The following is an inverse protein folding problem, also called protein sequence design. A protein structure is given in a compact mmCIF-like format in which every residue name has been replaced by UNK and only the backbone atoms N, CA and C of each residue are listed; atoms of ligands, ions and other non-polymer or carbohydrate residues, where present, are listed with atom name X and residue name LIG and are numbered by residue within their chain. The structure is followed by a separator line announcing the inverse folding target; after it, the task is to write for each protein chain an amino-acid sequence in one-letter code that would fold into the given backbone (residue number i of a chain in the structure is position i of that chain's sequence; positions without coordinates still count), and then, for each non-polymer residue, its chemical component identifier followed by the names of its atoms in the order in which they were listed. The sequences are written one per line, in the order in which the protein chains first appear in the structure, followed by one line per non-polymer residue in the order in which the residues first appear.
data_IF_297400459384
#
_entry.id   IF_297400459384
#
_cell.length_a   1.000
_cell.length_b   1.000
_cell.length_c   1.000
_cell.angle_alpha   90.00
_cell.angle_beta   90.00
_cell.angle_gamma   90.00
#
_symmetry.space_group_name_H-M   'P 1'
#
loop_
_entity.id
_entity.type
_entity.pdbx_description
1 polymer ?
#
# COMPACT_ATOMS: atom_id res chain seq x y z
N UNK A 1 -4.73 -12.89 3.46
CA UNK A 1 -5.80 -12.64 2.82
C UNK A 1 -5.82 -11.58 1.76
N UNK A 2 -6.58 -11.57 0.74
CA UNK A 2 -5.92 -10.64 -0.56
C UNK A 2 -7.59 -9.82 -0.39
N UNK A 3 -7.42 -8.13 0.21
CA UNK A 3 -8.78 -7.37 -0.25
C UNK A 3 -9.37 -7.69 -1.63
N UNK A 4 -10.66 -7.82 -1.93
CA UNK A 4 -11.20 -7.52 -3.01
C UNK A 4 -12.11 -7.02 -3.46
N UNK A 5 -12.36 -6.31 -2.04
CA UNK A 5 -13.38 -5.11 -2.80
C UNK A 5 -13.65 -4.11 -1.55
N UNK A 6 -14.25 -3.08 -2.14
CA UNK A 6 -13.52 -1.45 -1.23
C UNK A 6 -14.86 -2.21 0.05
N UNK A 7 -15.72 -2.57 0.09
CA UNK A 7 -16.28 -3.01 1.47
C UNK A 7 -15.39 -3.44 2.34
N UNK A 8 -14.73 -4.29 1.94
CA UNK A 8 -13.49 -5.03 2.65
C UNK A 8 -12.93 -4.51 3.02
N UNK A 9 -12.47 -3.19 2.43
CA UNK A 9 -11.39 -2.48 2.69
C UNK A 9 -12.08 -1.35 3.80
N UNK A 10 -12.89 -0.88 3.75
CA UNK A 10 -13.78 -0.21 4.19
C UNK A 10 -14.01 -0.64 6.03
N UNK A 11 -14.45 -2.10 6.43
CA UNK A 11 -14.32 -2.83 7.37
C UNK A 11 -13.29 -3.19 7.90
N UNK A 12 -12.30 -2.90 7.69
CA UNK A 12 -10.92 -2.58 7.96
C UNK A 12 -10.19 -1.37 8.81
N UNK A 13 -11.19 -0.54 8.34
CA UNK A 13 -10.40 1.02 8.82
C UNK A 13 -11.37 1.32 10.18
N UNK A 14 -10.36 2.00 11.13
CA UNK A 14 -11.17 2.91 12.18
C UNK A 14 -10.77 4.00 11.76
N UNK A 15 -11.41 5.11 11.33
CA UNK A 15 -11.34 6.09 10.53
C UNK A 15 -11.15 7.60 11.56
N UNK A 16 -10.00 8.04 12.15
CA UNK A 16 -9.31 8.52 13.72
C UNK A 16 -9.28 9.74 13.38
N UNK A 17 -9.51 10.53 14.32
CA UNK A 17 -9.37 11.68 14.94
C UNK A 17 -9.39 12.51 16.00
N UNK A 18 -8.11 12.35 16.65
CA UNK A 18 -7.49 12.38 17.95
C UNK A 18 -6.77 13.71 18.21
N UNK A 19 -6.66 14.71 17.21
CA UNK A 19 -6.17 15.78 17.17
C UNK A 19 -6.41 16.44 18.46
N UNK A 20 -5.99 17.18 19.53
CA UNK A 20 -6.28 18.07 20.54
C UNK A 20 -6.51 19.66 20.22
N UNK A 21 -6.71 19.92 18.59
CA UNK A 21 -7.72 20.79 18.10
C UNK A 21 -8.57 20.49 18.00
N UNK A 22 -8.69 19.20 17.57
CA UNK A 22 -10.57 18.84 16.59
C UNK A 22 -11.62 19.24 17.48
N UNK A 23 -12.56 19.93 15.95
CA UNK A 23 -13.38 20.72 16.62
C UNK A 23 -14.90 20.00 16.55
N UNK A 24 -15.87 20.30 16.51
CA UNK A 24 -17.22 19.52 16.63
C UNK A 24 -17.65 19.69 14.80
N UNK A 25 -17.05 20.47 14.24
CA UNK A 25 -17.25 20.42 12.74
C UNK A 25 -16.57 18.91 11.99
N UNK A 26 -14.73 19.42 12.34
CA UNK A 26 -14.35 17.92 12.30
C UNK A 26 -14.95 16.68 12.25
N UNK A 27 -15.10 16.61 13.02
CA UNK A 27 -16.50 15.27 14.21
C UNK A 27 -17.55 15.18 13.65
N UNK A 28 -17.65 16.24 13.05
CA UNK A 28 -19.06 16.46 12.02
C UNK A 28 -18.66 15.78 10.59
N UNK A 29 -17.72 15.63 9.98
CA UNK A 29 -17.21 15.36 8.81
C UNK A 29 -16.63 14.23 8.67
N UNK A 30 -16.10 13.94 9.70
CA UNK A 30 -15.54 12.18 9.93
C UNK A 30 -16.70 11.49 10.29
N UNK A 31 -17.76 11.45 10.74
CA UNK A 31 -18.97 10.97 10.99
C UNK A 31 -19.74 10.50 9.51
N UNK A 32 -19.81 11.11 8.76
CA UNK A 32 -20.12 12.07 7.64
C UNK A 32 -19.37 10.65 6.54
N UNK A 33 -18.03 11.17 6.46
CA UNK A 33 -17.41 10.17 5.72
C UNK A 33 -17.35 8.23 6.10
N UNK A 34 -16.96 8.61 7.56
CA UNK A 34 -17.42 7.08 7.83
C UNK A 34 -18.75 6.38 7.77
N UNK A 35 -19.60 6.74 7.83
CA UNK A 35 -20.93 6.60 7.00
C UNK A 35 -21.12 6.09 5.69
N UNK A 36 -20.42 7.53 5.20
CA UNK A 36 -20.22 7.23 3.35
C UNK A 36 -19.44 6.33 2.86
N UNK A 37 -18.63 5.79 3.59
CA UNK A 37 -18.05 4.33 3.40
C UNK A 37 -17.72 3.51 3.98
N UNK A 38 -18.93 2.77 5.19
CA UNK A 38 -19.31 2.46 6.22
C UNK A 38 -18.21 1.54 6.53
N UNK A 39 -17.19 2.56 6.78
CA UNK A 39 -15.77 1.93 7.59
C UNK A 39 -16.44 1.44 9.13
N UNK A 40 -15.54 0.67 9.53
CA UNK A 40 -15.72 -0.63 10.74
C UNK A 40 -15.98 0.47 12.04
N UNK A 41 -15.37 1.60 12.16
CA UNK A 41 -15.26 2.25 13.05
C UNK A 41 -15.06 3.97 13.35
N UNK A 42 -15.53 5.07 13.47
CA UNK A 42 -14.58 6.51 13.94
C UNK A 42 -13.94 5.88 15.49
N UNK A 43 -12.64 7.00 15.47
CA UNK A 43 -12.04 7.05 16.76
C UNK A 43 -11.91 8.09 17.20
N UNK A 44 -12.64 8.38 18.21
CA UNK A 44 -12.46 9.86 18.82
C UNK A 44 -12.44 9.88 20.30
N UNK A 45 -11.86 11.21 20.56
CA UNK A 45 -11.14 11.70 21.50
C UNK A 45 -12.98 11.65 22.75
N UNK A 46 -12.34 11.36 24.12
CA UNK A 46 -13.39 11.05 24.76
C UNK A 46 -14.80 11.83 25.07
N UNK A 47 -14.75 13.62 25.07
CA UNK A 47 -15.70 14.33 25.01
C UNK A 47 -16.30 14.53 23.76
N UNK A 48 -16.31 13.98 22.27
CA UNK A 48 -16.63 13.56 21.44
C UNK A 48 -17.44 12.17 21.32
N UNK A 49 -17.32 11.54 22.39
CA UNK A 49 -18.05 10.49 21.80
C UNK A 49 -19.68 10.06 22.29
N UNK A 50 -20.55 10.93 22.71
CA UNK A 50 -21.77 11.26 23.07
C UNK A 50 -22.48 11.90 21.89
N UNK A 51 -21.39 12.81 21.11
CA UNK A 51 -21.90 13.28 19.69
C UNK A 51 -21.56 12.52 18.59
N UNK A 52 -20.51 11.55 18.68
CA UNK A 52 -20.17 10.47 17.56
C UNK A 52 -21.23 9.67 17.51
N UNK A 53 -21.91 9.28 18.53
CA UNK A 53 -22.78 8.57 18.85
C UNK A 53 -24.05 8.52 18.04
N UNK A 54 -24.60 9.92 18.16
CA UNK A 54 -25.49 10.18 18.03
C UNK A 54 -25.50 10.92 16.11
N UNK A 55 -23.85 11.35 15.37
CA UNK A 55 -24.09 11.64 14.46
C UNK A 55 -24.11 10.23 13.05
N UNK A 56 -23.42 8.64 14.10
CA UNK A 56 -23.66 7.48 13.17
C UNK A 56 -24.52 6.92 13.54
N UNK A 57 -25.45 7.34 14.56
CA UNK A 57 -26.71 6.63 14.91
C UNK A 57 -27.36 5.89 13.60
N UNK A 58 -27.89 4.81 13.58
CA UNK A 58 -28.84 4.05 12.59
C UNK A 58 -28.00 3.46 11.16
N UNK A 59 -26.21 3.87 11.46
CA UNK A 59 -25.77 3.41 10.52
C UNK A 59 -24.60 1.94 10.90
N UNK A 60 -24.11 1.20 10.41
CA UNK A 60 -22.90 0.30 10.93
C UNK A 60 -22.20 0.47 11.37
N UNK A 61 -21.87 2.18 11.64
CA UNK A 61 -20.17 2.69 12.07
C UNK A 61 -20.32 2.45 13.35
N UNK A 62 -19.11 1.97 14.28
CA UNK A 62 -18.74 1.72 15.27
C UNK A 62 -18.71 3.04 16.02
N UNK A 63 -18.67 3.89 16.93
CA UNK A 63 -17.82 4.55 17.89
C UNK A 63 -16.81 4.11 18.75
N UNK A 64 -15.60 4.10 18.58
CA UNK A 64 -14.31 3.82 19.26
C UNK A 64 -13.94 5.26 20.09
N UNK A 65 -13.47 4.92 21.21
CA UNK A 65 -12.28 5.72 21.64
C UNK A 65 -11.61 5.37 22.60
N UNK A 66 -10.56 6.30 23.60
CA UNK A 66 -9.40 5.98 23.77
C UNK A 66 -9.20 6.17 25.26
N UNK A 67 -8.82 5.19 25.82
CA UNK A 67 -8.74 5.11 27.16
C UNK A 67 -7.11 5.09 27.57
N UNK A 68 -6.78 6.17 28.70
CA UNK A 68 -5.41 6.54 29.44
C UNK A 68 -5.15 6.87 28.48
N UNK A 69 -5.14 7.61 27.56
CA UNK A 69 -4.70 7.89 26.37
C UNK A 69 -3.71 9.33 26.37
N UNK A 70 -2.31 9.55 25.25
CA UNK A 70 -1.62 7.88 24.82
C UNK A 70 -0.87 7.66 25.23
N UNK A 71 -0.68 7.93 27.14
CA UNK A 71 0.86 7.89 27.71
C UNK A 71 0.71 6.61 28.83
N UNK A 72 -0.80 6.03 29.08
CA UNK A 72 -0.85 4.48 29.73
C UNK A 72 -0.48 4.64 31.09
N UNK A 73 -0.10 5.34 31.70
CA UNK A 73 0.56 5.65 33.06
C UNK A 73 -0.77 6.29 34.24
N UNK A 74 -1.55 6.91 33.79
CA UNK A 74 -2.65 6.76 34.94
C UNK A 74 -3.25 5.23 35.47
N UNK A 75 -3.90 5.44 37.06
CA UNK A 75 -4.06 4.25 37.60
C UNK A 75 -5.14 3.52 37.01
N UNK A 76 -4.99 1.82 37.36
CA UNK A 76 -6.00 0.99 36.38
C UNK A 76 -6.98 1.63 37.19
N UNK A 77 -7.95 1.98 38.64
CA UNK A 77 -9.24 2.46 38.58
C UNK A 77 -9.71 3.55 38.09
N UNK A 78 -8.56 4.47 37.29
CA UNK A 78 -9.36 5.62 36.30
C UNK A 78 -9.21 5.31 35.32
N UNK A 79 -8.40 4.40 34.51
CA UNK A 79 -8.74 3.75 33.51
C UNK A 79 -10.24 2.98 33.21
N UNK A 80 -10.27 2.62 34.27
CA UNK A 80 -11.27 1.40 34.77
C UNK A 80 -12.71 2.16 34.39
N UNK A 81 -12.94 3.48 35.48
CA UNK A 81 -13.52 4.30 35.10
C UNK A 81 -13.90 4.92 33.91
N UNK A 82 -13.10 5.82 33.23
CA UNK A 82 -13.15 6.41 31.79
C UNK A 82 -13.36 5.11 31.08
N UNK A 83 -13.35 4.07 31.01
CA UNK A 83 -13.82 2.85 30.24
C UNK A 83 -15.48 2.68 30.41
N UNK A 84 -15.50 2.73 31.74
CA UNK A 84 -17.06 2.58 32.01
C UNK A 84 -17.78 3.64 31.47
N UNK A 85 -17.45 4.94 31.92
CA UNK A 85 -18.41 6.22 31.61
C UNK A 85 -18.30 6.37 29.96
N UNK A 86 -17.37 5.82 29.04
CA UNK A 86 -17.42 6.11 27.73
C UNK A 86 -18.55 5.35 27.19
N UNK A 87 -18.18 3.78 27.73
CA UNK A 87 -19.64 3.23 27.07
C UNK A 87 -21.12 3.58 27.58
N UNK A 88 -21.11 4.17 28.92
CA UNK A 88 -22.27 5.12 28.78
C UNK A 88 -22.41 6.47 28.53
N UNK A 89 -21.57 6.70 27.93
CA UNK A 89 -21.71 7.51 26.91
C UNK A 89 -21.97 7.23 25.61
N UNK A 90 -21.91 6.10 25.07
CA UNK A 90 -22.30 5.24 23.50
C UNK A 90 -21.01 4.79 23.04
N UNK A 91 -19.74 4.16 23.21
CA UNK A 91 -18.68 4.05 22.71
C UNK A 91 -18.90 2.68 22.68
N UNK A 92 -19.08 2.27 21.51
CA UNK A 92 -19.30 0.05 21.25
C UNK A 92 -17.57 0.04 20.95
N UNK A 93 -16.61 0.46 21.24
CA UNK A 93 -14.91 -0.05 20.82
C UNK A 93 -14.19 0.70 21.89
N UNK A 94 -13.25 0.41 22.07
CA UNK A 94 -12.50 1.17 23.17
C UNK A 94 -10.66 0.70 22.85
N UNK A 95 -10.23 1.66 22.76
CA UNK A 95 -8.31 1.47 22.77
C UNK A 95 -7.69 2.23 23.56
N UNK A 96 -7.44 1.25 25.10
CA UNK A 96 -6.53 1.49 25.96
C UNK A 96 -5.14 1.44 25.76
N UNK A 97 -4.48 2.39 26.38
CA UNK A 97 -2.73 2.29 26.62
C UNK A 97 -2.59 1.85 27.27
N UNK A 98 -1.70 0.50 27.56
CA UNK A 98 -0.71 -0.18 28.46
C UNK A 98 0.35 0.57 29.55
N UNK A 99 0.31 0.12 30.62
CA UNK A 99 1.67 0.79 31.09
C UNK A 99 2.85 0.51 30.62
N UNK A 100 3.38 1.34 29.94
CA UNK A 100 4.60 0.86 29.33
C UNK A 100 5.91 0.99 30.50
N UNK A 101 5.76 1.36 31.59
CA UNK A 101 6.44 1.36 32.85
C UNK A 101 6.64 0.14 33.08
N UNK A 102 5.64 -0.74 33.27
CA UNK A 102 5.61 -2.34 34.17
C UNK A 102 6.14 -3.67 32.96
N UNK A 103 5.93 -3.03 31.58
CA UNK A 103 7.03 -3.60 30.11
C UNK A 103 8.51 -3.74 30.82
N UNK A 104 8.79 -2.70 30.81
CA UNK A 104 10.53 -2.28 31.53
C UNK A 104 11.15 -2.66 32.83
N UNK A 105 9.66 -2.37 33.47
CA UNK A 105 10.23 -3.13 35.03
C UNK A 105 9.50 -4.97 34.59
N UNK A 106 9.77 -5.75 34.13
CA UNK A 106 9.36 -6.91 33.37
C UNK A 106 8.00 -7.42 34.53
N UNK A 107 6.75 -6.39 34.89
CA UNK A 107 5.74 -6.43 35.24
C UNK A 107 4.27 -7.02 34.67
N UNK A 108 4.69 -8.01 34.27
CA UNK A 108 3.22 -8.25 33.21
C UNK A 108 2.06 -8.81 33.58
N UNK A 109 2.21 -9.30 34.88
CA UNK A 109 1.21 -9.64 36.05
C UNK A 109 0.29 -8.35 36.26
N UNK A 110 0.94 -7.30 36.45
CA UNK A 110 0.28 -5.81 36.22
C UNK A 110 -0.25 -5.90 35.16
N UNK A 111 0.30 -5.79 34.18
CA UNK A 111 -0.78 -5.63 32.75
C UNK A 111 -1.84 -6.36 32.47
N UNK A 112 -1.53 -7.79 32.75
CA UNK A 112 -2.85 -8.76 32.72
C UNK A 112 -4.32 -7.97 34.05
N UNK A 113 -3.94 -7.55 34.89
CA UNK A 113 -4.47 -7.41 36.21
C UNK A 113 -5.59 -6.47 35.50
N UNK A 114 -4.62 -5.06 35.21
CA UNK A 114 -5.27 -3.58 34.58
C UNK A 114 -6.11 -3.95 33.11
N UNK A 115 -5.71 -4.65 32.53
CA UNK A 115 -6.71 -5.32 31.19
C UNK A 115 -8.01 -6.02 31.72
N UNK A 116 -8.01 -6.75 32.72
CA UNK A 116 -8.79 -7.32 33.52
C UNK A 116 -10.13 -6.72 34.20
N UNK A 117 -9.56 -5.71 34.71
CA UNK A 117 -10.23 -4.68 35.66
C UNK A 117 -10.92 -3.61 34.62
N UNK A 118 -10.15 -3.07 33.20
CA UNK A 118 -10.91 -2.00 31.95
C UNK A 118 -12.01 -3.19 31.46
N UNK A 119 -11.49 -4.51 31.11
CA UNK A 119 -12.66 -5.20 30.61
C UNK A 119 -14.02 -5.52 31.14
N UNK A 120 -13.68 -5.93 32.87
CA UNK A 120 -14.49 -5.92 33.70
C UNK A 120 -15.59 -4.27 33.54
N UNK A 121 -15.37 -3.61 33.46
CA UNK A 121 -16.18 -2.29 33.31
C UNK A 121 -16.85 -1.55 31.89
N UNK A 122 -16.41 -2.81 31.00
CA UNK A 122 -16.49 -2.61 29.70
C UNK A 122 -17.65 -3.89 29.30
N UNK A 123 -17.98 -4.40 29.20
CA UNK A 123 -18.78 -5.42 29.35
C UNK A 123 -19.26 -5.63 27.72
N UNK A 124 -18.77 -6.49 27.35
CA UNK A 124 -19.93 -6.72 26.08
C UNK A 124 -19.19 -5.78 24.49
N UNK A 125 -18.22 -4.76 25.22
CA UNK A 125 -17.28 -3.54 24.16
C UNK A 125 -16.03 -4.53 23.81
N UNK A 126 -15.69 -3.73 22.36
CA UNK A 126 -14.32 -4.67 21.81
C UNK A 126 -13.30 -3.96 22.29
N UNK A 127 -12.39 -4.22 22.51
CA UNK A 127 -11.24 -3.47 23.45
C UNK A 127 -9.89 -3.79 23.14
N UNK A 128 -9.14 -3.11 22.45
CA UNK A 128 -8.30 -2.78 21.85
C UNK A 128 -6.86 -2.43 22.93
N UNK A 129 -5.88 -3.02 23.53
CA UNK A 129 -4.82 -2.58 23.95
C UNK A 129 -3.59 -2.11 23.71
N UNK A 130 -3.00 -0.76 23.15
CA UNK A 130 -2.34 -0.19 22.76
C UNK A 130 -0.94 -0.76 23.46
N UNK A 131 0.19 -1.23 22.73
CA UNK A 131 1.70 -1.56 23.28
C UNK A 131 2.55 -0.70 23.30
N UNK A 132 2.41 0.16 22.03
CA UNK A 132 3.35 1.19 21.47
C UNK A 132 4.75 0.57 21.45
N UNK A 133 4.53 -0.30 20.06
CA UNK A 133 5.48 -1.02 19.38
C UNK A 133 7.05 -0.29 19.48
N UNK A 134 7.15 1.45 19.38
CA UNK A 134 8.16 2.18 19.45
C UNK A 134 8.62 2.03 20.61
N UNK A 135 8.78 1.62 21.92
CA UNK A 135 9.37 1.50 22.61
C UNK A 135 9.73 0.13 23.03
N UNK A 136 9.55 -1.31 22.56
CA UNK A 136 9.88 -2.34 22.33
C UNK A 136 10.65 -3.28 21.45
N UNK A 137 11.34 -4.13 22.36
CA UNK A 137 11.87 -4.93 21.86
C UNK A 137 11.12 -6.30 21.19
N UNK A 138 11.83 -7.06 20.28
CA UNK A 138 11.06 -8.43 20.54
C UNK A 138 10.22 -9.45 21.42
N UNK A 139 10.93 -9.75 22.53
CA UNK A 139 10.72 -10.17 23.57
C UNK A 139 9.58 -9.62 23.93
N UNK A 140 9.41 -7.96 24.19
CA UNK A 140 8.69 -7.85 25.27
C UNK A 140 7.28 -7.72 24.45
N UNK A 141 7.05 -6.94 22.94
CA UNK A 141 6.37 -7.43 22.36
C UNK A 141 5.37 -8.72 22.31
N UNK A 142 6.50 -10.43 22.21
CA UNK A 142 5.51 -11.38 22.28
C UNK A 142 4.94 -11.77 23.78
N UNK A 143 5.98 -11.28 24.43
CA UNK A 143 5.39 -11.62 25.65
C UNK A 143 3.85 -10.67 26.17
N UNK A 144 3.46 -9.23 25.92
CA UNK A 144 2.20 -9.12 25.78
C UNK A 144 1.47 -9.65 24.67
N UNK A 145 1.56 -9.91 23.31
CA UNK A 145 0.35 -10.59 22.62
C UNK A 145 -0.03 -11.71 24.09
N UNK A 146 0.48 -12.32 24.53
CA UNK A 146 0.46 -14.01 25.37
C UNK A 146 -0.84 -13.51 25.98
N UNK A 147 -0.33 -12.28 27.29
CA UNK A 147 -0.51 -11.77 28.44
C UNK A 147 -1.98 -11.05 27.82
N UNK A 148 -1.76 -10.31 26.94
CA UNK A 148 -3.10 -9.93 26.50
C UNK A 148 -4.17 -10.93 26.02
N UNK A 149 -4.19 -11.38 25.08
CA UNK A 149 -4.65 -12.66 24.80
C UNK A 149 -5.25 -13.45 25.96
N UNK A 150 -4.28 -13.94 26.81
CA UNK A 150 -5.00 -14.90 28.11
C UNK A 150 -6.03 -13.73 28.80
N UNK A 151 -5.58 -12.61 29.32
CA UNK A 151 -6.48 -11.24 29.48
C UNK A 151 -8.19 -11.52 28.99
N UNK A 152 -7.96 -11.71 27.70
CA UNK A 152 -9.15 -11.87 26.87
C UNK A 152 -9.43 -10.54 25.86
N UNK A 153 -8.18 -9.62 26.22
CA UNK A 153 -8.73 -8.14 25.03
C UNK A 153 -8.92 -8.99 23.44
N UNK A 154 -9.66 -8.52 22.86
CA UNK A 154 -10.12 -8.46 21.24
C UNK A 154 -8.95 -8.51 20.58
N UNK A 155 -8.19 -7.10 20.45
CA UNK A 155 -6.80 -6.58 20.01
C UNK A 155 -5.56 -6.35 20.62
N UNK A 156 -4.81 -6.71 20.33
CA UNK A 156 -3.31 -6.21 20.49
C UNK A 156 -3.53 -4.63 18.76
N UNK A 157 -2.72 -3.74 19.90
CA UNK A 157 -2.56 -2.65 18.76
C UNK A 157 -1.06 -1.69 18.73
N UNK A 158 -0.59 -1.76 17.74
CA UNK A 158 0.58 -1.61 17.46
C UNK A 158 1.33 -0.05 18.17
N UNK A 159 0.08 1.27 17.85
CA UNK A 159 0.75 2.35 18.01
C UNK A 159 -0.32 3.46 18.33
N UNK A 160 0.20 4.54 19.46
CA UNK A 160 -0.77 5.34 19.69
C UNK A 160 -0.83 6.79 18.17
N UNK A 161 0.34 6.33 17.74
CA UNK A 161 0.67 7.70 16.92
C UNK A 161 1.27 9.25 17.55
N UNK A 162 1.28 9.27 19.01
CA UNK A 162 1.92 9.94 19.60
C UNK A 162 3.54 9.76 20.33
N UNK A 163 3.85 8.26 20.04
CA UNK A 163 4.96 8.07 20.18
C UNK A 163 6.55 8.12 18.79
N UNK A 164 7.58 7.91 18.97
CA UNK A 164 8.11 8.31 18.19
C UNK A 164 8.77 7.39 16.86
N UNK A 165 7.48 6.29 16.60
CA UNK A 165 7.37 6.02 15.14
C UNK A 165 5.65 5.05 15.17
N UNK A 166 5.03 5.31 13.87
CA UNK A 166 4.18 4.07 13.86
C UNK A 166 4.33 2.70 13.75
N UNK A 167 3.45 1.94 13.30
CA UNK A 167 2.84 0.89 12.91
C UNK A 167 4.29 0.60 11.51
N UNK A 168 4.70 -0.42 12.08
CA UNK A 168 6.05 -1.19 10.53
C UNK A 168 5.11 -2.88 10.37
N UNK A 169 5.23 -3.20 8.76
CA UNK A 169 5.38 -4.55 8.39
C UNK A 169 5.65 -5.43 9.66
N UNK A 170 7.07 -5.35 10.56
CA UNK A 170 7.54 -6.33 10.69
C UNK A 170 6.83 -6.45 12.20
N UNK A 171 6.65 -5.50 12.95
CA UNK A 171 5.84 -5.18 14.17
C UNK A 171 4.38 -6.31 14.11
N UNK A 172 3.84 -5.27 13.00
CA UNK A 172 2.44 -6.62 12.49
C UNK A 172 2.72 -7.99 12.49
N UNK A 173 3.69 -8.78 11.21
CA UNK A 173 3.80 -9.92 11.23
C UNK A 173 3.91 -10.42 12.43
N UNK A 174 5.39 -10.12 13.59
CA UNK A 174 5.40 -10.71 14.57
C UNK A 174 4.06 -10.65 16.06
N UNK A 175 3.60 -9.83 15.73
CA UNK A 175 2.41 -9.69 16.79
C UNK A 175 1.03 -10.25 16.22
N UNK A 176 0.79 -10.51 14.89
CA UNK A 176 0.05 -11.87 14.14
C UNK A 176 0.57 -12.89 14.10
N UNK A 177 1.88 -13.41 13.91
CA UNK A 177 2.48 -14.70 14.34
C UNK A 177 2.30 -15.59 15.87
N UNK A 178 2.98 -14.33 16.79
CA UNK A 178 2.28 -14.64 18.17
C UNK A 178 1.11 -14.78 18.58
N UNK A 179 -0.03 -14.19 17.71
CA UNK A 179 -1.11 -13.82 18.26
C UNK A 179 -2.09 -15.04 18.22
N UNK A 180 -1.60 -15.98 16.87
CA UNK A 180 -2.00 -17.23 16.25
C UNK A 180 -3.68 -17.28 16.45
N UNK A 181 -4.71 -16.30 16.21
CA UNK A 181 -5.98 -15.69 16.12
C UNK A 181 -6.27 -15.79 17.30
N UNK A 182 -5.49 -15.85 18.45
CA UNK A 182 -6.05 -15.57 19.85
C UNK A 182 -6.30 -14.72 19.91
N UNK A 183 -6.14 -13.45 19.35
CA UNK A 183 -5.77 -11.98 19.83
C UNK A 183 -5.82 -11.35 17.89
N UNK A 184 -6.82 -10.18 18.00
CA UNK A 184 -6.81 -10.16 16.35
C UNK A 184 -5.04 -8.60 16.58
N UNK A 185 -5.19 -8.51 15.38
CA UNK A 185 -3.60 -7.10 15.36
C UNK A 185 -4.69 -5.98 14.81
N UNK A 186 -4.30 -4.49 15.28
CA UNK A 186 -5.17 -3.23 15.04
C UNK A 186 -3.33 -2.52 14.60
N UNK A 187 -2.92 -2.15 13.37
CA UNK A 187 -1.98 -1.54 12.74
C UNK A 187 -2.52 -0.04 13.25
N UNK A 188 -1.59 0.82 13.67
CA UNK A 188 -2.22 2.09 13.72
C UNK A 188 -0.98 3.18 14.07
N UNK A 189 -0.69 4.24 13.27
CA UNK A 189 0.64 5.55 13.53
C UNK A 189 1.16 5.40 12.04
N UNK A 190 0.88 6.44 11.42
CA UNK A 190 1.62 6.70 9.82
C UNK A 190 1.07 6.07 8.65
N UNK A 191 0.06 5.31 8.62
CA UNK A 191 -0.71 4.85 7.82
C UNK A 191 -1.44 5.69 6.65
N UNK A 192 -0.65 6.20 5.42
CA UNK A 192 -0.95 7.34 4.66
C UNK A 192 -1.70 7.08 3.06
N UNK A 193 -1.19 5.93 2.63
CA UNK A 193 -1.33 5.47 1.22
C UNK A 193 -1.90 3.87 1.26
N UNK A 194 -2.35 3.37 -0.01
CA UNK A 194 -3.09 2.44 0.09
C UNK A 194 -2.05 1.11 0.02
N UNK A 195 -1.08 1.11 -0.45
CA UNK A 195 0.40 0.84 -0.52
C UNK A 195 1.09 0.50 0.97
N UNK A 196 0.97 1.19 1.81
CA UNK A 196 0.70 0.94 3.36
C UNK A 196 0.13 0.33 4.01
N UNK A 197 -1.34 0.11 3.78
CA UNK A 197 -2.52 -0.28 4.32
C UNK A 197 -2.69 -1.66 3.66
N UNK A 198 -2.75 -2.13 2.44
CA UNK A 198 -2.41 -3.38 2.20
C UNK A 198 -1.29 -4.07 2.53
N UNK A 199 0.05 -3.43 2.72
CA UNK A 199 0.87 -4.46 3.19
C UNK A 199 1.06 -4.87 4.95
N UNK A 200 0.35 -3.93 5.48
CA UNK A 200 0.04 -4.17 6.90
C UNK A 200 -0.96 -5.36 6.91
N UNK A 201 -1.94 -5.37 5.94
CA UNK A 201 -2.95 -6.47 6.23
C UNK A 201 -2.36 -7.65 5.54
N UNK A 202 -1.51 -7.68 5.09
CA UNK A 202 -1.00 -8.68 4.53
C UNK A 202 0.52 -9.43 5.55
N UNK A 203 0.50 -8.71 6.29
CA UNK A 203 1.41 -8.67 6.95
C UNK A 203 0.99 -9.69 8.51
N UNK A 204 -0.72 -9.09 8.57
CA UNK A 204 -1.82 -10.05 9.51
C UNK A 204 -2.50 -8.52 10.60
N UNK A 205 -2.16 -7.90 9.67
CA UNK A 205 -3.54 -6.61 10.86
C UNK A 205 -4.78 -6.80 10.14
N UNK A 206 -5.93 -7.06 11.56
CA UNK A 206 -7.05 -7.25 11.67
C UNK A 206 -7.61 -5.91 11.33
N UNK A 207 -7.51 -4.31 12.09
CA UNK A 207 -7.50 -3.54 11.80
C UNK A 207 -6.98 -2.35 11.55
N UNK A 208 -7.14 -1.32 11.23
CA UNK A 208 -6.04 -0.05 10.99
C UNK A 208 -6.73 0.69 11.41
N UNK A 209 -5.69 1.88 12.22
CA UNK A 209 -6.36 2.84 12.57
C UNK A 209 -5.39 4.15 12.09
N UNK A 210 -6.35 4.79 11.18
CA UNK A 210 -5.66 5.97 10.29
C UNK A 210 -6.99 7.13 10.40
N UNK A 211 -6.38 8.58 10.13
CA UNK A 211 -6.45 9.31 9.95
C UNK A 211 -6.52 9.94 8.00
N UNK A 212 -5.80 8.89 7.59
CA UNK A 212 -5.78 9.50 6.08
C UNK A 212 -7.01 8.07 5.72
N UNK A 213 -7.51 7.76 6.16
CA UNK A 213 -8.70 6.47 5.70
C UNK A 213 -9.59 6.48 4.55
N UNK A 214 -10.35 7.67 4.24
CA UNK A 214 -10.61 8.11 3.24
C UNK A 214 -10.02 8.75 1.83
N UNK A 215 -8.67 8.56 1.95
CA UNK A 215 -7.44 9.11 1.10
C UNK A 215 -7.56 7.75 0.65
N UNK A 216 -7.17 7.02 1.18
CA UNK A 216 -6.72 5.18 0.88
C UNK A 216 -7.83 4.72 0.61
N UNK A 217 -9.24 4.89 0.68
CA UNK A 217 -10.25 4.21 0.08
C UNK A 217 -10.96 4.84 -1.32
N UNK A 218 -10.30 6.25 -1.36
CA UNK A 218 -10.39 6.92 -2.70
C UNK A 218 -8.88 6.23 -3.64
N UNK A 219 -8.16 5.97 -2.89
CA UNK A 219 -7.25 5.31 -4.23
C UNK A 219 -7.18 4.16 -4.47
N UNK A 220 -8.16 3.23 -3.32
CA UNK A 220 -8.33 1.69 -3.80
C UNK A 220 -9.46 1.54 -5.01
N UNK A 221 -10.64 2.86 -4.78
CA UNK A 221 -11.55 3.09 -5.57
C UNK A 221 -10.88 3.49 -7.09
N UNK A 222 -9.95 4.26 -7.00
CA UNK A 222 -9.38 4.42 -8.13
C UNK A 222 -8.38 2.96 -9.04
N UNK A 223 -8.03 2.43 -7.96
CA UNK A 223 -6.91 1.40 -8.29
C UNK A 223 -8.33 0.07 -9.22
N UNK A 224 -9.52 -0.41 -8.19
CA UNK A 224 -10.18 -0.97 -8.73
C UNK A 224 -11.52 -0.64 -10.01
N UNK A 225 -11.72 0.63 -10.04
CA UNK A 225 -12.54 1.21 -10.83
C UNK A 225 -11.33 1.57 -12.28
N UNK A 226 -10.18 1.50 -12.10
CA UNK A 226 -8.65 1.36 -13.18
C UNK A 226 -8.68 -0.56 -13.41
N UNK A 227 -9.66 -1.28 -12.61
CA UNK A 227 -9.59 -2.86 -12.67
C UNK A 227 -10.71 -2.98 -13.93
N UNK A 228 -11.15 -2.18 -14.15
CA UNK A 228 -11.44 -2.30 -16.07
C UNK A 228 -10.33 -1.56 -16.80
N UNK A 229 -9.64 -2.93 -16.55
CA UNK A 229 -8.02 -3.31 -17.47
C UNK A 229 -7.76 -2.45 -17.92
N UNK A 230 -7.08 -1.22 -17.26
CA UNK A 230 -6.84 -0.25 -18.00
C UNK A 230 -5.64 -0.33 -19.40
N UNK A 231 -6.40 -0.79 -20.49
CA UNK A 231 -5.93 -1.28 -21.99
C UNK A 231 -4.93 0.07 -22.26
N UNK A 232 -3.80 -0.46 -22.30
CA UNK A 232 -2.78 1.20 -22.97
C UNK A 232 -2.02 0.03 -24.19
N UNK A 233 -2.44 1.03 -25.39
CA UNK A 233 -1.87 0.70 -26.53
C UNK A 233 -0.53 1.24 -26.66
N UNK A 234 0.61 0.60 -26.49
CA UNK A 234 2.04 1.35 -26.96
C UNK A 234 2.30 0.77 -28.06
N UNK A 235 3.01 1.94 -28.56
CA UNK A 235 4.00 1.76 -30.12
C UNK A 235 5.42 2.03 -29.99
N UNK A 236 6.29 2.03 -30.17
CA UNK A 236 7.64 1.54 -30.12
C UNK A 236 8.41 1.65 -31.12
N UNK A 237 9.29 2.37 -30.84
CA UNK A 237 10.16 2.29 -32.09
C UNK A 237 11.76 3.06 -31.77
N UNK A 238 12.72 2.55 -32.45
CA UNK A 238 14.10 2.74 -32.19
C UNK A 238 15.27 3.19 -33.32
N UNK A 239 15.67 4.40 -33.56
CA UNK A 239 16.46 4.39 -35.07
C UNK A 239 17.97 4.91 -34.47
N UNK A 240 18.46 4.69 -35.57
CA UNK A 240 20.22 4.64 -35.20
C UNK A 240 20.64 5.20 -36.97
N UNK A 241 21.34 6.84 -36.38
CA UNK A 241 22.43 7.25 -37.64
C UNK A 241 23.32 7.27 -37.94
N UNK A 242 23.51 5.72 -38.19
CA UNK A 242 24.63 4.48 -38.76
C UNK A 242 24.62 3.62 -37.27
N UNK A 243 25.22 2.56 -37.52
CA UNK A 243 25.08 1.81 -36.87
C UNK A 243 26.25 0.67 -36.77
N UNK A 244 27.21 0.80 -35.25
CA UNK A 244 26.46 1.82 -34.46
C UNK A 244 26.62 3.51 -34.85
N UNK A 245 26.11 4.14 -34.25
CA UNK A 245 26.42 5.45 -34.16
C UNK A 245 24.84 6.67 -33.16
N UNK A 246 24.91 8.04 -33.25
CA UNK A 246 24.27 8.63 -32.53
C UNK A 246 22.77 7.67 -32.90
N UNK A 247 21.53 7.22 -31.50
CA UNK A 247 20.42 6.87 -32.07
C UNK A 247 19.00 7.63 -31.43
N UNK A 248 18.42 6.93 -31.31
CA UNK A 248 17.12 7.56 -30.86
C UNK A 248 15.92 6.95 -30.68
N UNK A 249 15.40 6.99 -29.49
CA UNK A 249 14.11 6.16 -29.07
C UNK A 249 12.44 6.72 -28.82
N UNK A 250 11.55 6.33 -29.68
CA UNK A 250 10.35 6.55 -29.43
C UNK A 250 8.97 5.80 -28.57
N UNK A 251 8.11 6.33 -27.98
CA UNK A 251 7.17 5.48 -27.81
C UNK A 251 5.70 6.55 -27.35
N UNK A 252 5.05 5.86 -28.01
CA UNK A 252 3.47 6.15 -27.74
C UNK A 252 2.46 5.64 -27.33
N UNK A 253 1.92 5.80 -25.97
CA UNK A 253 1.43 5.13 -25.14
C UNK A 253 -0.49 5.98 -24.92
N UNK A 254 -1.62 5.52 -25.66
CA UNK A 254 -2.78 5.67 -25.31
C UNK A 254 -3.18 4.50 -24.55
N UNK A 255 -4.36 5.45 -23.67
CA UNK A 255 -5.51 4.63 -23.30
C UNK A 255 -6.28 5.70 -22.68
N UNK A 256 -7.88 5.35 -23.01
CA UNK A 256 -8.87 5.91 -22.43
C UNK A 256 -9.16 7.30 -22.86
N UNK A 257 -8.54 7.57 -24.44
CA UNK A 257 -8.67 8.41 -25.17
C UNK A 257 -7.25 9.78 -24.91
N UNK A 258 -6.60 9.22 -23.88
CA UNK A 258 -5.30 10.43 -23.63
C UNK A 258 -4.23 9.54 -24.56
N UNK A 259 -3.19 10.53 -24.60
CA UNK A 259 -1.84 10.44 -25.46
C UNK A 259 -0.57 10.64 -25.02
N UNK A 260 0.08 9.81 -24.57
CA UNK A 260 1.79 10.26 -24.15
C UNK A 260 2.84 9.93 -25.06
N UNK A 261 3.53 10.91 -25.48
CA UNK A 261 4.27 10.48 -26.43
C UNK A 261 6.15 10.60 -25.14
N UNK A 262 7.00 9.73 -25.55
CA UNK A 262 8.28 9.67 -25.03
C UNK A 262 9.47 9.62 -25.58
N UNK A 263 10.38 10.17 -25.80
CA UNK A 263 11.66 10.26 -26.59
C UNK A 263 13.23 10.51 -25.84
N UNK A 264 13.78 10.30 -26.33
CA UNK A 264 15.32 9.92 -25.92
C UNK A 264 16.28 9.40 -26.92
N UNK A 265 17.58 9.89 -26.26
CA UNK A 265 18.74 9.39 -27.26
C UNK A 265 20.07 9.41 -26.33
N UNK A 266 20.72 8.63 -27.45
CA UNK A 266 22.04 8.37 -27.03
C UNK A 266 23.29 8.47 -28.09
N UNK A 267 24.52 9.03 -27.36
CA UNK A 267 25.59 9.55 -28.47
C UNK A 267 25.74 8.52 -29.48
N UNK A 268 26.11 7.16 -28.39
CA UNK A 268 26.80 6.25 -29.19
C UNK A 268 25.81 4.58 -28.99
N UNK A 269 25.11 4.25 -29.72
CA UNK A 269 24.19 3.42 -29.85
C UNK A 269 23.89 2.30 -30.62
N UNK A 270 23.26 1.12 -31.36
CA UNK A 270 23.02 0.55 -31.88
C UNK A 270 21.24 0.42 -32.10
N UNK A 271 20.85 0.14 -33.44
CA UNK A 271 19.58 0.09 -33.58
C UNK A 271 18.92 -0.86 -32.77
N UNK A 272 18.94 -1.81 -31.72
CA UNK A 272 18.81 -2.86 -31.71
C UNK A 272 18.47 -1.86 -30.06
N UNK A 273 19.17 -1.55 -29.65
CA UNK A 273 19.60 -0.82 -28.46
C UNK A 273 17.84 -0.01 -27.93
N UNK A 274 18.07 1.02 -28.95
CA UNK A 274 16.96 2.07 -28.64
C UNK A 274 15.82 1.36 -28.93
N UNK A 275 15.97 0.21 -29.58
CA UNK A 275 14.50 -0.53 -29.76
C UNK A 275 13.76 -1.23 -28.39
N UNK A 276 15.12 -1.75 -27.86
CA UNK A 276 14.89 -2.04 -26.45
C UNK A 276 14.97 -0.78 -25.28
N UNK A 277 15.32 0.10 -25.82
CA UNK A 277 14.99 1.35 -24.92
C UNK A 277 13.46 1.78 -25.04
N UNK A 278 13.22 2.28 -26.25
CA UNK A 278 12.14 2.68 -26.31
C UNK A 278 10.67 1.44 -25.76
N UNK A 279 10.52 0.49 -25.71
CA UNK A 279 9.90 -0.23 -24.99
C UNK A 279 10.34 -0.49 -23.31
N UNK A 280 11.42 -0.31 -22.89
CA UNK A 280 11.47 0.02 -21.66
C UNK A 280 11.27 1.03 -21.22
N UNK A 281 11.41 2.48 -21.55
CA UNK A 281 11.29 3.76 -21.35
C UNK A 281 9.52 3.97 -21.47
N UNK A 282 8.58 3.62 -22.26
CA UNK A 282 7.55 3.03 -22.09
C UNK A 282 6.76 2.60 -20.76
N UNK A 283 7.44 1.55 -20.87
CA UNK A 283 6.89 0.52 -19.44
C UNK A 283 7.23 1.17 -17.91
N UNK A 284 8.64 1.83 -17.84
CA UNK A 284 8.65 2.49 -16.81
C UNK A 284 8.39 3.79 -16.50
N UNK A 285 7.25 4.17 -17.46
CA UNK A 285 6.24 5.48 -17.18
C UNK A 285 4.92 5.30 -16.84
N UNK A 286 4.69 4.17 -16.55
CA UNK A 286 3.24 3.18 -16.21
C UNK A 286 3.46 3.50 -14.56
N UNK A 287 2.61 4.16 -13.57
CA UNK A 287 2.87 4.16 -12.35
C UNK A 287 1.84 3.06 -11.87
N UNK A 288 1.34 1.68 -12.30
CA UNK A 288 0.85 0.94 -11.95
C UNK A 288 1.01 -0.61 -12.89
N UNK A 289 0.69 -1.65 -12.25
CA UNK A 289 0.12 -2.91 -13.42
C UNK A 289 -0.89 -2.12 -14.42
N UNK A 290 -0.69 -3.15 -15.81
CA UNK A 290 -1.63 -2.66 -16.78
C UNK A 290 -1.69 -3.74 -17.41
N UNK A 291 -2.86 -4.04 -18.25
CA UNK A 291 -2.97 -5.02 -19.62
C UNK A 291 -2.08 -3.77 -20.47
N UNK A 292 -1.29 -4.32 -21.40
CA UNK A 292 -0.55 -3.71 -22.19
C UNK A 292 -0.14 -4.25 -23.73
N UNK A 293 -0.49 -3.60 -24.51
CA UNK A 293 -1.09 -4.14 -26.07
C UNK A 293 0.52 -3.71 -26.28
N UNK A 294 1.54 -3.93 -26.65
CA UNK A 294 2.69 -3.11 -27.45
C UNK A 294 2.90 -3.76 -29.15
N UNK A 295 3.02 -2.86 -29.79
CA UNK A 295 3.25 -2.73 -31.35
C UNK A 295 4.77 -2.15 -31.56
N UNK A 296 5.59 -3.05 -31.93
CA UNK A 296 6.60 -2.91 -32.44
C UNK A 296 7.03 -3.22 -34.08
N UNK A 297 7.58 -2.99 -34.73
CA UNK A 297 8.46 -3.40 -36.35
C UNK A 297 9.56 -4.52 -36.10
N UNK A 298 10.19 -4.09 -34.78
CA UNK A 298 11.31 -4.48 -34.66
C UNK A 298 11.50 -6.43 -34.41
N UNK A 299 11.65 -6.98 -35.37
CA UNK A 299 11.89 -8.18 -34.98
C UNK A 299 12.74 -9.16 -34.15
N UNK A 300 14.05 -7.89 -33.91
CA UNK A 300 14.67 -8.27 -32.79
C UNK A 300 14.11 -8.14 -31.30
N UNK A 301 13.21 -6.95 -30.86
CA UNK A 301 12.40 -6.85 -30.33
C UNK A 301 11.40 -7.98 -29.68
N UNK A 302 10.32 -8.38 -30.33
CA UNK A 302 9.61 -9.47 -30.86
C UNK A 302 10.14 -10.70 -30.61
N UNK A 303 11.03 -11.20 -31.26
CA UNK A 303 11.55 -12.07 -31.31
C UNK A 303 12.67 -12.59 -29.77
N UNK A 304 13.09 -11.62 -29.44
CA UNK A 304 13.71 -11.17 -28.16
C UNK A 304 12.88 -11.63 -27.23
N UNK A 305 11.77 -10.94 -26.87
CA UNK A 305 10.34 -11.23 -26.13
C UNK A 305 10.25 -12.34 -26.32
N UNK A 306 9.20 -13.02 -26.84
CA UNK A 306 8.66 -14.35 -27.23
C UNK A 306 9.02 -15.80 -27.85
N UNK A 307 10.75 -15.52 -28.22
CA UNK A 307 11.43 -16.36 -28.29
C UNK A 307 12.46 -16.73 -27.66
N UNK A 308 13.37 -15.66 -26.90
CA UNK A 308 14.79 -15.63 -26.19
C UNK A 308 14.87 -15.80 -25.02
N UNK A 309 14.03 -14.52 -24.66
CA UNK A 309 13.54 -14.30 -23.13
C UNK A 309 13.46 -15.25 -22.00
N UNK A 310 12.66 -16.23 -22.44
CA UNK A 310 12.47 -17.24 -21.20
C UNK A 310 13.07 -18.10 -20.96
N UNK A 311 14.43 -18.42 -22.32
CA UNK A 311 15.43 -19.47 -22.47
C UNK A 311 16.68 -18.88 -21.62
N UNK A 312 16.30 -17.28 -21.44
CA UNK A 312 17.72 -16.67 -21.14
C UNK A 312 17.32 -16.05 -19.62
N UNK A 313 16.10 -16.21 -19.25
CA UNK A 313 15.63 -16.05 -17.26
C UNK A 313 15.94 -17.17 -17.08
N UNK A 314 16.47 -18.68 -17.46
CA UNK A 314 16.24 -19.72 -16.70
C UNK A 314 17.98 -19.93 -17.06
N UNK A 315 18.98 -19.54 -18.09
CA UNK A 315 20.43 -20.10 -18.09
C UNK A 315 21.18 -18.57 -17.87
N UNK A 316 20.96 -17.50 -17.12
CA UNK A 316 21.35 -16.80 -16.69
C UNK A 316 21.88 -15.55 -17.59
N UNK A 317 21.14 -15.49 -18.70
CA UNK A 317 21.67 -14.28 -20.25
C UNK A 317 22.69 -15.11 -21.03
N UNK A 318 22.68 -16.08 -21.70
CA UNK A 318 24.26 -16.68 -21.87
C UNK A 318 23.75 -17.36 -23.08
N UNK A 319 24.73 -17.59 -24.19
CA UNK A 319 24.42 -18.17 -25.39
C UNK A 319 24.81 -19.23 -25.42
N UNK A 320 24.46 -19.77 -26.88
CA UNK A 320 25.34 -21.45 -26.53
C UNK A 320 26.61 -21.69 -26.50
N UNK A 321 27.55 -20.85 -26.85
CA UNK A 321 28.86 -20.86 -26.32
C UNK A 321 29.67 -20.59 -24.83
N UNK A 322 28.03 -19.76 -24.43
CA UNK A 322 28.64 -19.60 -22.67
C UNK A 322 29.30 -18.09 -22.53
N UNK A 323 28.97 -17.66 -23.67
CA UNK A 323 28.96 -15.88 -23.31
C UNK A 323 27.90 -15.35 -23.11
N UNK A 324 27.95 -13.67 -21.89
CA UNK A 324 26.89 -13.03 -22.17
C UNK A 324 26.10 -12.59 -23.07
N UNK A 325 24.83 -12.65 -23.48
CA UNK A 325 23.90 -12.19 -24.66
C UNK A 325 24.17 -10.67 -24.58
N UNK A 326 24.14 -10.47 -26.33
CA UNK A 326 24.34 -9.04 -26.50
C UNK A 326 23.13 -8.22 -25.84
N UNK A 327 23.17 -7.17 -25.38
CA UNK A 327 22.18 -5.70 -24.74
C UNK A 327 21.97 -6.69 -23.58
N UNK A 328 22.85 -7.52 -22.89
CA UNK A 328 22.38 -8.03 -21.32
C UNK A 328 21.72 -7.25 -20.39
N UNK A 329 22.19 -6.01 -20.43
CA UNK A 329 22.36 -5.15 -19.45
C UNK A 329 20.60 -4.03 -19.80
N UNK A 330 20.36 -4.37 -21.01
CA UNK A 330 18.65 -3.71 -21.50
C UNK A 330 17.76 -4.82 -21.82
N UNK A 331 17.76 -6.23 -21.67
CA UNK A 331 17.54 -7.23 -21.41
C UNK A 331 16.71 -7.67 -19.90
N UNK A 332 17.47 -7.74 -19.09
CA UNK A 332 17.39 -8.10 -17.79
C UNK A 332 16.38 -6.62 -16.75
N UNK A 333 16.48 -5.63 -17.50
CA UNK A 333 15.73 -4.51 -17.21
C UNK A 333 14.50 -4.83 -17.73
N UNK A 334 13.98 -5.09 -18.84
CA UNK A 334 13.05 -5.26 -19.71
C UNK A 334 12.36 -6.75 -18.80
N UNK A 335 13.19 -7.53 -18.70
CA UNK A 335 12.72 -8.81 -18.14
C UNK A 335 11.91 -8.45 -16.78
N UNK A 336 12.57 -7.80 -15.67
CA UNK A 336 12.13 -7.08 -14.34
C UNK A 336 10.09 -6.22 -14.33
N UNK A 337 10.56 -5.18 -15.77
CA UNK A 337 9.03 -4.62 -15.96
C UNK A 337 8.38 -5.53 -16.74
N UNK A 338 8.80 -6.60 -17.59
CA UNK A 338 7.44 -7.64 -18.17
C UNK A 338 6.38 -8.21 -16.65
N UNK A 339 7.50 -8.33 -15.69
CA UNK A 339 6.68 -9.17 -14.45
C UNK A 339 5.43 -8.43 -14.06
N UNK A 340 5.95 -6.73 -13.80
CA UNK A 340 4.64 -5.86 -13.56
C UNK A 340 3.28 -5.51 -13.93
N UNK A 341 3.19 -6.76 -15.22
CA UNK A 341 2.27 -5.81 -16.41
C UNK A 341 2.18 -7.03 -16.50
N UNK A 342 0.59 -7.18 -17.36
CA UNK A 342 -0.10 -8.32 -18.47
C UNK A 342 0.62 -8.22 -19.82
N UNK A 343 1.32 -8.42 -20.60
CA UNK A 343 1.80 -7.42 -22.31
C UNK A 343 1.39 -8.78 -22.81
N UNK A 344 0.73 -8.00 -24.10
CA UNK A 344 0.53 -8.63 -25.51
C UNK A 344 1.68 -7.73 -26.20
N UNK A 345 2.32 -9.11 -27.15
CA UNK A 345 3.00 -8.14 -28.14
C UNK A 345 3.05 -8.58 -29.56
N UNK A 346 2.29 -7.24 -30.54
CA UNK A 346 2.23 -7.44 -31.48
C UNK A 346 3.19 -6.85 -32.40
N UNK A 347 3.39 -7.80 -33.93
CA UNK A 347 4.35 -7.57 -34.47
C UNK A 347 3.67 -6.42 -35.79
N UNK A 348 4.69 -5.74 -35.95
CA UNK A 348 3.90 -4.94 -37.26
C UNK A 348 4.69 -5.02 -38.79
N UNK A 349 4.06 -5.04 -39.39
CA UNK A 349 4.76 -5.06 -40.51
C UNK A 349 5.78 -3.54 -40.97
N UNK A 350 7.08 -3.27 -40.86
CA UNK A 350 7.63 -1.95 -41.24
C UNK A 350 7.22 -1.06 -42.70
N UNK A 351 6.96 -0.32 -42.51
CA UNK A 351 6.41 0.96 -43.32
C UNK A 351 5.17 0.12 -44.19
N UNK A 352 4.12 -0.39 -43.30
CA UNK A 352 3.10 -0.77 -43.73
C UNK A 352 1.78 0.08 -43.96
N UNK A 353 2.34 1.56 -43.48
CA UNK A 353 1.51 2.61 -43.56
C UNK A 353 1.15 2.68 -41.97
N UNK A 354 0.98 2.11 -40.83
CA UNK A 354 0.35 2.17 -39.84
C UNK A 354 0.53 3.44 -39.02
N UNK A 355 0.19 4.54 -38.99
CA UNK A 355 0.14 5.92 -38.13
C UNK A 355 1.20 6.26 -36.94
N UNK A 356 0.75 5.32 -36.17
CA UNK A 356 1.74 5.33 -34.48
C UNK A 356 2.87 5.07 -34.55
N UNK A 357 2.90 3.61 -35.76
CA UNK A 357 4.70 3.17 -35.70
C UNK A 357 5.50 3.98 -36.20
N UNK A 358 5.25 4.94 -37.99
CA UNK A 358 5.92 5.62 -38.51
C UNK A 358 5.75 7.09 -37.84
N UNK A 359 5.15 7.38 -36.73
CA UNK A 359 5.09 8.79 -35.98
C UNK A 359 6.25 8.37 -35.01
N UNK A 360 6.31 6.65 -34.72
CA UNK A 360 7.61 6.68 -33.50
C UNK A 360 8.49 6.68 -34.42
N UNK A 361 8.61 5.83 -35.67
CA UNK A 361 10.18 6.19 -36.44
C UNK A 361 10.49 7.77 -36.59
N UNK A 362 9.77 8.73 -36.86
CA UNK A 362 10.18 9.97 -37.21
C UNK A 362 10.29 10.52 -35.80
N UNK A 363 9.98 10.28 -34.81
CA UNK A 363 10.27 11.07 -33.07
C UNK A 363 11.48 10.40 -32.95
N UNK A 364 11.98 9.19 -33.36
CA UNK A 364 13.06 8.32 -32.93
C UNK A 364 14.10 9.19 -33.66
N UNK A 365 14.11 9.24 -35.26
CA UNK A 365 15.04 10.14 -36.10
C UNK A 365 15.59 11.05 -35.51
N UNK A 366 14.37 12.11 -35.42
CA UNK A 366 14.31 13.30 -34.67
C UNK A 366 15.25 13.20 -33.31
N UNK A 367 15.01 12.72 -32.43
CA UNK A 367 16.05 12.29 -31.11
C UNK A 367 17.36 12.15 -31.39
N UNK A 368 17.51 11.16 -32.31
CA UNK A 368 19.22 11.14 -32.67
C UNK A 368 19.67 12.11 -33.30
N UNK A 369 18.88 12.60 -33.73
CA UNK A 369 19.60 13.88 -34.71
C UNK A 369 19.89 15.36 -33.58
N UNK A 370 19.29 15.47 -33.06
CA UNK A 370 19.29 16.33 -32.05
C UNK A 370 20.66 16.31 -31.46
N UNK A 371 21.29 15.39 -31.05
CA UNK A 371 22.80 14.51 -30.06
C UNK A 371 23.79 14.84 -31.10
N UNK A 372 23.44 15.18 -32.55
CA UNK A 372 24.57 15.04 -33.90
C UNK A 372 24.86 16.97 -33.80
N UNK A 373 24.00 17.66 -32.83
CA UNK A 373 24.78 18.90 -33.20
C UNK A 373 25.42 18.95 -30.98
#
# INVERSE_FOLDING_TARGET
MKITSLEELAKRIDLTLLKPTATAKDIEKLCEDARTYKVAAVCVAPTFVPYAAELVKGSPVKVCSVVGFPLGFQLTSVKAYEAAELVACGAQELDFVINLRWVKENRFEFIAAEAGEILAACPGVVTKAIIECAYLNRTEMEKLVDVLAQAGVDYVKTSTGFGPRGATVADVRLLAERAYGRIKVKAAGGIRTLAQALALIEAGADRLGTSSGVSILKEFQQMAAGDRTREVEIFVDGACLGNPGPGGYAAILKSGGQEKVITGAEPHTTNNRMELMAAIKALESLKYPCVVKIYTDSRYLMDGVTKWLPRWLENGFLTRNKKPVKNRDLWERLAELIKHHQIEWHWLEGHAGHPENERCDRLAREAARRIKT
#
